data_IF_059266958229
#
_entry.id   IF_059266958229
#
_cell.length_a   1.000
_cell.length_b   1.000
_cell.length_c   1.000
_cell.angle_alpha   90.00
_cell.angle_beta   90.00
_cell.angle_gamma   90.00
#
_symmetry.space_group_name_H-M   'P 1'
#
loop_
_entity.id
_entity.type
_entity.pdbx_description
1 polymer ?
#
# COMPACT_ATOMS: atom_id res chain seq x y z
N UNK A 1 12.42 -37.65 -4.35
CA UNK A 1 12.61 -36.31 -5.80
C UNK A 1 11.31 -35.64 -5.19
N UNK A 2 11.35 -34.16 -4.56
CA UNK A 2 10.27 -33.39 -4.06
C UNK A 2 10.85 -32.32 -5.11
N UNK A 3 9.88 -32.19 -7.06
CA UNK A 3 10.10 -30.71 -7.05
C UNK A 3 9.54 -29.64 -6.24
N UNK A 4 10.18 -28.51 -5.91
CA UNK A 4 9.11 -27.24 -5.23
C UNK A 4 8.64 -26.92 -6.74
N UNK A 5 7.69 -26.54 -7.12
CA UNK A 5 6.91 -25.76 -8.33
C UNK A 5 7.35 -24.55 -7.57
N UNK A 6 7.88 -23.55 -7.92
CA UNK A 6 8.10 -22.14 -7.80
C UNK A 6 7.05 -21.19 -8.86
N UNK A 7 5.58 -21.01 -8.67
CA UNK A 7 5.26 -20.12 -9.71
C UNK A 7 5.99 -18.75 -9.86
N UNK A 8 7.13 -18.68 -10.68
CA UNK A 8 7.73 -17.33 -11.20
C UNK A 8 6.71 -17.00 -12.19
N UNK A 9 5.70 -15.45 -11.37
CA UNK A 9 4.80 -15.30 -11.93
C UNK A 9 5.81 -13.49 -12.89
N UNK A 10 6.27 -13.90 -14.11
CA UNK A 10 6.80 -13.87 -14.72
C UNK A 10 6.36 -11.92 -15.58
N UNK A 11 5.81 -10.91 -13.98
CA UNK A 11 5.55 -9.68 -14.85
C UNK A 11 6.54 -9.07 -15.99
N UNK A 12 5.84 -9.31 -17.41
CA UNK A 12 6.53 -8.89 -18.60
C UNK A 12 5.69 -7.50 -18.83
N UNK A 13 6.42 -6.40 -18.41
CA UNK A 13 5.83 -4.43 -18.51
C UNK A 13 6.51 -4.29 -19.87
N UNK A 14 5.24 -4.35 -21.00
CA UNK A 14 5.73 -3.89 -21.93
C UNK A 14 5.49 -2.34 -22.18
N UNK A 15 6.42 -1.57 -22.58
CA UNK A 15 6.13 -0.12 -22.70
C UNK A 15 5.22 -0.09 -23.68
N UNK A 16 4.32 -0.18 -23.87
CA UNK A 16 3.05 0.57 -24.49
C UNK A 16 2.06 1.37 -23.26
N UNK A 17 1.97 2.61 -23.57
CA UNK A 17 0.74 3.41 -22.72
C UNK A 17 0.63 3.05 -21.29
N UNK A 18 1.73 3.13 -20.61
CA UNK A 18 1.00 2.73 -18.85
C UNK A 18 0.49 4.21 -18.36
N UNK A 19 -0.41 3.90 -17.99
CA UNK A 19 -1.53 4.58 -17.64
C UNK A 19 -0.76 5.54 -16.32
N UNK A 20 -0.11 6.44 -16.12
CA UNK A 20 0.29 6.67 -14.66
C UNK A 20 -0.42 7.81 -14.08
N UNK A 21 -0.91 7.05 -12.65
CA UNK A 21 -1.71 7.69 -11.90
C UNK A 21 -0.82 7.96 -9.81
N UNK A 22 -1.52 9.61 -9.80
CA UNK A 22 -1.02 10.08 -8.43
C UNK A 22 -2.58 10.07 -7.63
N UNK A 23 -2.29 9.52 -6.50
CA UNK A 23 -2.90 9.50 -5.35
C UNK A 23 -2.63 10.08 -4.23
N UNK A 24 -3.28 10.16 -3.78
CA UNK A 24 -3.31 10.82 -2.38
C UNK A 24 -4.32 10.28 -1.06
N UNK A 25 -4.12 9.93 0.14
CA UNK A 25 -4.49 9.04 0.97
C UNK A 25 -4.19 8.85 2.05
N UNK A 26 -4.93 8.19 3.25
CA UNK A 26 -4.77 7.34 4.54
C UNK A 26 -4.73 5.95 4.60
N UNK A 27 -3.55 5.34 5.01
CA UNK A 27 -3.48 3.96 5.26
C UNK A 27 -2.11 2.81 4.65
N UNK A 28 -1.95 1.74 4.74
CA UNK A 28 -0.99 1.12 4.49
C UNK A 28 -0.37 1.59 3.13
N UNK A 29 -1.15 1.61 2.44
CA UNK A 29 -1.33 1.41 0.76
C UNK A 29 -0.57 3.17 0.19
N UNK A 30 -0.38 4.37 1.14
CA UNK A 30 -0.16 5.25 1.16
C UNK A 30 0.58 5.87 1.86
N UNK A 31 1.17 4.85 3.36
CA UNK A 31 2.18 5.20 4.47
C UNK A 31 1.86 6.26 5.27
N UNK A 32 0.79 5.64 5.85
CA UNK A 32 -0.08 6.79 6.86
C UNK A 32 -0.76 8.11 5.86
N UNK A 33 -0.69 9.16 5.90
CA UNK A 33 -1.17 10.35 5.27
C UNK A 33 0.08 10.65 4.03
N UNK A 34 -0.46 10.18 3.44
CA UNK A 34 0.79 10.26 2.27
C UNK A 34 -0.04 10.02 0.20
N UNK A 35 0.94 10.35 -0.09
CA UNK A 35 1.33 10.01 -1.49
C UNK A 35 1.42 8.63 -2.57
N UNK A 36 0.64 8.21 -3.28
CA UNK A 36 1.06 6.71 -4.34
C UNK A 36 1.01 7.30 -5.67
N UNK A 37 2.35 6.65 -6.35
CA UNK A 37 2.14 6.89 -7.75
C UNK A 37 2.04 5.34 -8.61
N UNK A 38 1.35 5.00 -9.36
CA UNK A 38 0.72 3.89 -9.86
C UNK A 38 0.51 3.80 -11.36
N UNK A 39 1.33 2.68 -11.62
CA UNK A 39 1.47 2.06 -13.02
C UNK A 39 0.46 0.90 -13.44
N UNK A 40 -0.71 1.37 -13.95
CA UNK A 40 -1.62 0.43 -14.88
C UNK A 40 -1.07 0.24 -15.96
N UNK A 41 -1.40 -0.97 -16.48
CA UNK A 41 -1.24 -1.97 -17.58
C UNK A 41 -2.76 -2.69 -17.44
N UNK A 42 -3.53 -2.81 -18.13
CA UNK A 42 -4.44 -3.31 -18.58
C UNK A 42 -5.43 -3.46 -16.93
N UNK A 43 -5.28 -5.00 -16.30
CA UNK A 43 -6.27 -5.37 -15.04
C UNK A 43 -4.98 -5.43 -14.01
N UNK A 44 -3.56 -5.12 -13.91
CA UNK A 44 -2.55 -4.86 -13.08
C UNK A 44 -2.23 -3.93 -13.11
N UNK A 45 -1.71 -3.54 -11.39
CA UNK A 45 -1.07 -2.07 -11.16
C UNK A 45 -0.12 -2.04 -10.37
N UNK A 46 1.26 -1.66 -10.77
CA UNK A 46 2.44 -1.51 -9.78
C UNK A 46 2.25 0.12 -9.13
N UNK A 47 2.63 -0.03 -7.76
CA UNK A 47 2.70 1.16 -7.52
C UNK A 47 3.60 1.26 -6.35
N UNK A 48 4.13 2.67 -5.87
CA UNK A 48 4.96 3.12 -4.88
C UNK A 48 4.27 4.44 -3.64
N UNK A 49 4.71 4.60 -3.16
CA UNK A 49 3.75 5.53 -1.91
C UNK A 49 4.72 5.72 -0.96
N UNK A 50 5.14 7.14 -0.39
CA UNK A 50 5.22 7.86 0.86
C UNK A 50 4.66 8.31 1.68
N UNK A 51 4.40 8.26 2.37
CA UNK A 51 3.58 8.89 3.37
C UNK A 51 4.45 9.35 4.86
N UNK A 52 3.49 9.32 6.23
CA UNK A 52 3.80 9.21 7.31
C UNK A 52 2.35 9.32 8.03
N UNK A 53 3.05 8.50 8.87
CA UNK A 53 1.72 8.40 10.82
C UNK A 53 2.16 9.48 11.47
N UNK A 54 1.50 9.89 12.63
CA UNK A 54 0.71 10.39 13.04
C UNK A 54 1.12 11.69 13.06
N UNK A 55 0.63 12.24 11.90
CA UNK A 55 0.90 13.73 11.43
C UNK A 55 -0.18 14.68 12.03
N UNK A 56 -1.06 13.96 13.05
CA UNK A 56 -1.84 15.11 13.06
C UNK A 56 -1.68 15.47 14.81
N UNK A 57 -0.28 14.83 15.39
CA UNK A 57 -0.29 15.24 16.96
C UNK A 57 0.27 15.93 17.30
N UNK A 58 0.23 16.24 18.50
CA UNK A 58 0.42 17.85 18.80
C UNK A 58 2.48 18.22 18.46
N UNK A 59 3.18 17.12 18.47
CA UNK A 59 4.86 17.44 18.53
C UNK A 59 4.80 17.09 17.38
N UNK A 60 5.49 17.95 16.46
CA UNK A 60 6.31 18.04 15.25
C UNK A 60 7.56 17.07 14.80
N UNK A 61 7.87 16.62 16.01
CA UNK A 61 9.42 15.85 16.32
C UNK A 61 9.68 14.83 16.23
N UNK A 62 8.49 13.95 15.64
CA UNK A 62 8.46 12.54 15.53
C UNK A 62 7.35 12.13 14.85
N UNK A 63 7.53 12.16 13.37
CA UNK A 63 6.30 11.31 12.16
C UNK A 63 7.24 10.20 12.26
N UNK A 64 6.62 9.02 11.91
CA UNK A 64 7.00 7.85 11.55
C UNK A 64 6.69 7.79 9.88
N UNK A 65 7.58 8.12 8.93
CA UNK A 65 7.53 8.70 7.83
C UNK A 65 8.22 7.14 7.03
N UNK A 66 7.61 6.94 5.48
CA UNK A 66 8.03 5.38 5.02
C UNK A 66 7.68 5.75 3.70
N UNK A 67 7.93 4.69 3.05
CA UNK A 67 7.45 3.95 1.69
C UNK A 67 7.12 2.52 1.78
N UNK A 68 5.71 2.45 0.92
CA UNK A 68 5.52 1.21 0.29
C UNK A 68 5.14 0.99 -0.83
N UNK A 69 5.64 -0.15 -1.30
CA UNK A 69 5.60 -0.91 -2.55
C UNK A 69 4.90 -1.70 -3.18
N UNK A 70 4.08 -2.17 -3.88
CA UNK A 70 2.79 -3.33 -4.37
C UNK A 70 2.69 -3.53 -5.69
N UNK A 71 1.66 -4.52 -5.58
CA UNK A 71 1.24 -4.72 -6.87
C UNK A 71 -0.14 -5.38 -6.55
N UNK A 72 -1.38 -4.69 -7.67
CA UNK A 72 -2.99 -5.07 -7.20
C UNK A 72 -3.06 -5.48 -8.46
N UNK A 73 -4.56 -6.27 -8.17
CA UNK A 73 -5.18 -6.44 -9.58
C UNK A 73 -6.62 -6.78 -9.52
N UNK A 74 -7.09 -6.69 -10.71
CA UNK A 74 -8.59 -6.63 -10.94
C UNK A 74 -9.02 -8.05 -11.26
N UNK A 75 -8.17 -9.07 -12.09
CA UNK A 75 -8.48 -10.41 -12.62
C UNK A 75 -9.49 -11.24 -11.67
N UNK A 76 -9.31 -10.94 -10.29
CA UNK A 76 -10.06 -11.68 -9.18
C UNK A 76 -11.55 -11.42 -9.42
N UNK A 77 -12.00 -10.49 -10.13
CA UNK A 77 -12.97 -9.21 -10.07
C UNK A 77 -13.69 -9.62 -11.60
N UNK A 78 -15.05 -9.12 -11.96
CA UNK A 78 -15.76 -8.89 -12.85
C UNK A 78 -15.33 -7.13 -13.06
N UNK A 79 -15.02 -6.60 -14.24
CA UNK A 79 -14.96 -5.02 -14.01
C UNK A 79 -13.38 -4.52 -13.27
N UNK A 80 -13.13 -3.18 -13.17
CA UNK A 80 -11.96 -2.64 -13.11
C UNK A 80 -11.90 -2.01 -11.54
N UNK A 81 -13.14 -2.31 -11.13
CA UNK A 81 -13.46 -1.20 -10.23
C UNK A 81 -12.89 -1.87 -8.57
N UNK A 82 -12.56 -3.23 -8.46
CA UNK A 82 -12.20 -3.94 -7.38
C UNK A 82 -10.75 -4.47 -7.85
N UNK A 83 -9.77 -4.13 -6.42
CA UNK A 83 -8.50 -4.99 -6.74
C UNK A 83 -8.38 -6.09 -5.31
N UNK A 84 -7.44 -6.70 -5.47
CA UNK A 84 -6.45 -7.36 -4.84
C UNK A 84 -4.89 -7.42 -4.54
N UNK A 85 -4.52 -7.29 -3.63
CA UNK A 85 -2.77 -7.22 -4.31
C UNK A 85 -2.23 -7.68 -3.08
N UNK A 86 -0.52 -7.80 -3.21
CA UNK A 86 0.31 -7.49 -1.70
C UNK A 86 1.31 -6.35 -1.69
N UNK A 87 1.45 -6.12 -1.18
CA UNK A 87 2.46 -4.74 -0.34
C UNK A 87 3.67 -5.14 0.29
N UNK A 88 4.65 -4.42 0.52
CA UNK A 88 5.54 -4.19 1.12
C UNK A 88 5.76 -2.96 1.67
N UNK A 89 6.22 -2.66 3.18
CA UNK A 89 6.75 -1.52 3.29
C UNK A 89 5.98 -0.83 4.39
N UNK A 90 6.09 0.65 5.12
CA UNK A 90 5.48 0.93 5.79
C UNK A 90 4.11 0.79 5.88
N UNK A 91 3.95 -0.13 7.17
CA UNK A 91 2.06 -0.60 7.16
C UNK A 91 1.67 0.10 8.80
N UNK A 92 2.22 0.64 9.82
CA UNK A 92 2.19 1.08 10.59
C UNK A 92 3.52 1.80 11.47
N UNK A 93 3.13 2.55 12.58
CA UNK A 93 4.41 2.75 13.03
C UNK A 93 4.32 2.37 15.05
N UNK A 94 5.38 2.95 15.59
CA UNK A 94 5.77 2.41 17.14
C UNK A 94 6.32 3.87 17.69
N UNK A 95 6.30 3.98 19.02
CA UNK A 95 6.91 4.74 19.95
C UNK A 95 7.67 4.26 21.02
N UNK A 96 8.93 4.28 20.93
CA UNK A 96 10.19 4.28 21.89
C UNK A 96 9.50 4.51 23.05
N UNK A 97 9.28 3.46 24.36
CA UNK A 97 8.74 4.15 25.43
C UNK A 97 9.77 4.69 26.40
N UNK A 98 11.13 4.99 26.19
CA UNK A 98 11.91 5.87 27.15
C UNK A 98 12.02 7.33 26.35
N UNK A 99 12.19 6.88 24.88
CA UNK A 99 12.50 8.68 24.43
C UNK A 99 11.16 8.91 24.11
N UNK A 100 10.24 8.48 23.49
CA UNK A 100 8.74 9.06 22.97
C UNK A 100 9.13 8.62 21.22
N UNK A 101 9.82 8.50 20.80
CA UNK A 101 10.81 8.70 19.21
C UNK A 101 9.41 7.96 18.76
N UNK A 102 9.27 8.36 17.19
CA UNK A 102 8.50 7.51 16.68
C UNK A 102 9.20 7.06 15.64
N UNK A 103 9.21 5.52 15.41
CA UNK A 103 9.72 4.72 14.49
C UNK A 103 8.91 3.82 13.74
N UNK A 104 9.08 3.52 12.39
CA UNK A 104 8.37 2.90 11.20
C UNK A 104 8.19 1.49 11.12
N UNK A 105 7.34 1.24 11.37
CA UNK A 105 6.81 -0.83 11.21
C UNK A 105 6.42 -1.23 9.71
N UNK A 106 8.11 -2.07 9.17
CA UNK A 106 7.71 -2.45 8.21
C UNK A 106 7.30 -4.02 7.91
N UNK A 107 6.47 -4.10 6.92
CA UNK A 107 6.14 -5.57 6.63
C UNK A 107 5.29 -5.52 5.42
N UNK A 108 4.64 -7.13 5.16
CA UNK A 108 4.02 -7.12 4.10
C UNK A 108 2.51 -7.14 4.49
N UNK A 109 1.67 -7.14 3.79
CA UNK A 109 0.06 -7.04 3.30
C UNK A 109 -0.31 -7.58 2.46
N UNK A 110 -1.18 -8.13 2.58
CA UNK A 110 -3.04 -8.17 1.46
C UNK A 110 -3.59 -7.19 1.70
N UNK A 111 -4.08 -6.75 0.78
CA UNK A 111 -5.13 -5.61 0.84
C UNK A 111 -5.92 -6.31 -0.72
N UNK A 112 -7.09 -5.18 -0.58
CA UNK A 112 -8.60 -5.18 -1.23
C UNK A 112 -8.36 -3.91 -1.68
N UNK A 113 -9.35 -3.23 -2.68
CA UNK A 113 -9.34 -1.86 -3.02
C UNK A 113 -10.98 -1.99 -3.57
N UNK A 114 -11.52 -0.93 -3.59
CA UNK A 114 -12.10 -0.21 -4.53
C UNK A 114 -12.23 0.78 -5.25
N UNK A 115 -12.34 1.00 -6.28
CA UNK A 115 -12.11 2.46 -6.55
C UNK A 115 -13.57 2.66 -7.45
N UNK A 116 -13.64 4.13 -6.94
CA UNK A 116 -15.46 4.63 -7.41
C UNK A 116 -15.70 4.51 -8.97
N UNK A 117 -14.66 5.05 -9.68
CA UNK A 117 -14.67 5.07 -10.96
C UNK A 117 -14.08 3.99 -11.91
N UNK A 118 -13.19 2.57 -11.31
CA UNK A 118 -12.29 2.02 -11.74
C UNK A 118 -10.72 2.68 -11.71
N UNK A 119 -9.96 1.80 -11.73
CA UNK A 119 -8.60 1.64 -11.24
C UNK A 119 -7.60 2.51 -11.84
N UNK A 120 -8.63 2.84 -13.33
CA UNK A 120 -7.69 3.58 -14.34
C UNK A 120 -8.12 4.90 -14.35
N UNK A 121 -9.10 5.24 -13.66
CA UNK A 121 -9.91 6.93 -13.61
C UNK A 121 -9.65 7.31 -12.17
N UNK A 122 -9.68 8.74 -12.60
CA UNK A 122 -9.87 9.61 -10.97
C UNK A 122 -11.17 9.31 -10.20
N UNK A 123 -11.07 9.59 -9.13
CA UNK A 123 -12.00 9.10 -8.03
C UNK A 123 -11.40 8.76 -6.93
N UNK A 124 -12.75 8.82 -5.99
CA UNK A 124 -12.46 8.14 -4.69
C UNK A 124 -12.07 6.41 -4.61
N UNK A 125 -11.25 6.23 -3.72
CA UNK A 125 -11.20 4.54 -3.36
C UNK A 125 -10.76 4.21 -2.02
N UNK A 126 -11.69 3.27 -1.50
CA UNK A 126 -11.77 2.58 -0.11
C UNK A 126 -10.59 1.29 -0.32
N UNK A 127 -10.06 0.71 0.87
CA UNK A 127 -9.68 -0.25 0.65
C UNK A 127 -9.41 -0.98 2.04
N UNK A 128 -9.32 -2.45 2.72
CA UNK A 128 -9.12 -3.15 3.80
C UNK A 128 -7.73 -4.03 3.60
N UNK A 129 -7.00 -4.43 4.04
CA UNK A 129 -6.21 -5.43 3.89
C UNK A 129 -5.44 -6.02 5.52
N UNK A 130 -4.76 -6.63 5.40
CA UNK A 130 -4.07 -7.48 6.53
C UNK A 130 -2.81 -7.27 6.58
N UNK A 131 -2.15 -6.71 7.64
CA UNK A 131 -0.53 -6.63 7.41
C UNK A 131 -0.26 -7.24 8.49
N UNK A 132 1.04 -7.95 8.31
CA UNK A 132 2.50 -8.41 9.21
C UNK A 132 3.74 -7.78 8.92
N UNK A 133 4.27 -6.93 10.22
CA UNK A 133 5.45 -6.52 10.41
C UNK A 133 5.69 -6.40 11.83
N UNK A 134 7.20 -6.21 11.46
CA UNK A 134 7.83 -6.26 13.01
C UNK A 134 8.79 -4.69 13.31
N UNK A 135 8.72 -4.13 14.23
CA UNK A 135 9.35 -2.97 14.94
C UNK A 135 10.32 -3.48 15.79
N UNK A 136 11.24 -2.54 16.57
CA UNK A 136 11.86 -2.70 17.30
C UNK A 136 11.48 -2.84 18.65
N UNK A 137 10.09 -1.95 18.95
CA UNK A 137 9.01 -2.40 20.24
C UNK A 137 7.79 -2.73 19.85
N UNK A 138 7.36 -2.89 18.56
CA UNK A 138 5.67 -3.69 18.38
C UNK A 138 6.12 -4.39 17.16
N UNK A 139 5.29 -5.84 17.10
CA UNK A 139 4.99 -6.13 16.40
C UNK A 139 3.89 -6.34 15.79
N UNK A 140 3.53 -6.13 14.51
CA UNK A 140 2.09 -5.97 14.35
C UNK A 140 1.50 -7.45 13.53
N UNK A 141 0.16 -7.85 13.60
CA UNK A 141 -0.14 -8.41 13.02
C UNK A 141 -2.16 -8.38 12.88
N UNK A 142 -2.37 -7.43 12.43
CA UNK A 142 -3.68 -6.79 12.34
C UNK A 142 -4.57 -6.20 11.37
N UNK A 143 -5.83 -5.80 10.77
CA UNK A 143 -6.65 -5.38 9.69
C UNK A 143 -6.56 -3.59 9.60
N UNK A 144 -6.01 -3.04 8.51
CA UNK A 144 -6.34 -2.08 8.55
C UNK A 144 -7.01 -1.43 7.26
N UNK A 145 -7.43 -0.41 7.55
CA UNK A 145 -7.92 0.48 6.29
C UNK A 145 -7.36 1.27 5.35
N UNK A 146 -7.94 2.09 4.23
CA UNK A 146 -7.02 2.57 3.40
C UNK A 146 -8.43 3.34 2.74
N UNK A 147 -8.14 5.09 2.63
CA UNK A 147 -8.79 5.31 1.98
C UNK A 147 -8.38 6.76 1.22
N UNK A 148 -8.25 7.12 -0.16
CA UNK A 148 -7.63 8.33 -1.13
C UNK A 148 -8.62 8.26 -2.33
N UNK A 149 -7.84 9.17 -2.88
CA UNK A 149 -8.50 9.66 -4.29
C UNK A 149 -6.98 9.66 -4.67
N UNK A 150 -7.45 9.64 -6.17
CA UNK A 150 -6.88 8.96 -7.62
C UNK A 150 -7.19 10.17 -8.44
N UNK A 151 -6.05 10.75 -9.56
CA UNK A 151 -6.26 11.60 -10.21
C UNK A 151 -5.29 10.84 -11.55
#
# INVERSE_FOLDING_TARGET
MKQTLILLLFFSFSPLASDIKYSFGYGALTSGVGARLSVTEGQNTAFISTGCWNVFAESLEGNACGGTFGLQSSYLFPGNNHTFGLAYGNLDYEVDPVTGADSTIYGVSINYSYFMNGMGESGAWIGAGYGNGSGDYKDISEVFLNIGYQF
#
